data_IF_734916430866
#
_entry.id   IF_734916430866
#
_cell.length_a   1.000
_cell.length_b   1.000
_cell.length_c   1.000
_cell.angle_alpha   90.00
_cell.angle_beta   90.00
_cell.angle_gamma   90.00
#
_symmetry.space_group_name_H-M   'P 1'
#
loop_
_entity.id
_entity.type
_entity.pdbx_description
1 polymer ?
#
# COMPACT_ATOMS: atom_id res chain seq x y z
N UNK A 1 -2.17 -3.73 -19.75
CA UNK A 1 -2.67 -3.03 -18.57
C UNK A 1 -1.39 -2.60 -17.72
N UNK A 2 -1.10 -4.24 -17.49
CA UNK A 2 0.68 -4.21 -16.64
C UNK A 2 1.54 -3.45 -17.25
N UNK A 3 1.90 -3.49 -19.00
CA UNK A 3 2.75 -2.59 -19.52
C UNK A 3 2.54 -0.96 -18.83
N UNK A 4 1.38 -0.31 -18.53
CA UNK A 4 0.57 0.60 -18.33
C UNK A 4 1.89 0.95 -17.05
N UNK A 5 1.16 0.26 -16.57
CA UNK A 5 1.71 0.24 -14.56
C UNK A 5 3.47 0.55 -14.56
N UNK A 6 4.13 -0.59 -15.07
CA UNK A 6 5.44 -0.39 -15.58
C UNK A 6 5.96 1.21 -16.10
N UNK A 7 5.19 1.83 -16.93
CA UNK A 7 5.52 2.87 -17.47
C UNK A 7 4.87 4.02 -16.51
N UNK A 8 4.07 3.80 -15.32
CA UNK A 8 3.82 5.37 -14.51
C UNK A 8 4.57 5.12 -13.64
N UNK A 9 5.50 3.59 -13.13
CA UNK A 9 6.31 3.68 -12.06
C UNK A 9 7.49 3.97 -12.63
N UNK A 10 7.97 3.93 -13.66
CA UNK A 10 9.56 4.29 -14.63
C UNK A 10 9.27 5.82 -14.83
N UNK A 11 8.15 6.39 -15.59
CA UNK A 11 8.08 8.01 -15.04
C UNK A 11 8.10 8.75 -13.82
N UNK A 12 7.41 8.16 -12.74
CA UNK A 12 7.53 8.63 -11.33
C UNK A 12 9.21 8.76 -10.54
N UNK A 13 9.71 7.30 -11.16
CA UNK A 13 10.81 7.37 -10.32
C UNK A 13 12.48 8.11 -11.22
N UNK A 14 11.82 7.87 -12.80
CA UNK A 14 12.91 9.33 -13.62
C UNK A 14 12.60 10.64 -12.89
N UNK A 15 11.93 10.84 -11.96
CA UNK A 15 11.64 11.79 -11.41
C UNK A 15 12.34 12.18 -10.08
N UNK A 16 12.79 11.08 -9.29
CA UNK A 16 12.98 10.68 -8.13
C UNK A 16 11.70 10.90 -7.12
N UNK A 17 10.32 10.39 -7.68
CA UNK A 17 9.27 10.46 -6.74
C UNK A 17 8.53 8.86 -7.02
N UNK A 18 8.67 8.52 -4.96
CA UNK A 18 7.97 7.12 -4.90
C UNK A 18 7.19 6.70 -5.48
N UNK A 19 6.43 6.12 -6.11
CA UNK A 19 5.35 5.77 -6.46
C UNK A 19 4.60 4.83 -5.63
N UNK A 20 3.50 5.16 -5.08
CA UNK A 20 2.62 3.66 -4.33
C UNK A 20 1.14 3.93 -4.70
N UNK A 21 0.71 2.53 -4.92
CA UNK A 21 -0.41 1.73 -5.06
C UNK A 21 -0.95 1.71 -3.86
N UNK A 22 -2.29 2.10 -4.19
CA UNK A 22 -3.48 1.99 -3.38
C UNK A 22 -4.07 0.90 -4.08
N UNK A 23 -4.13 -0.22 -3.29
CA UNK A 23 -5.75 -1.25 -3.62
C UNK A 23 -7.21 -0.83 -3.44
N UNK A 24 -7.86 -0.73 -4.15
CA UNK A 24 -9.28 0.10 -3.89
C UNK A 24 -9.90 -1.99 -4.37
N UNK A 25 -11.05 -1.82 -2.78
CA UNK A 25 -12.28 -2.75 -3.13
C UNK A 25 -13.58 -2.31 -3.06
N UNK A 26 -14.19 -2.80 -3.98
CA UNK A 26 -15.82 -2.51 -4.62
C UNK A 26 -16.55 -3.66 -3.89
N UNK A 27 -16.19 -4.59 -3.61
CA UNK A 27 -16.86 -6.00 -2.50
C UNK A 27 -15.78 -6.52 -2.19
N UNK A 28 -16.15 -6.37 -0.43
CA UNK A 28 -14.97 -6.97 0.66
C UNK A 28 -15.51 -7.99 1.09
N UNK A 29 -17.30 -8.75 0.71
CA UNK A 29 -17.98 -9.92 1.33
C UNK A 29 -16.73 -11.09 1.29
N UNK A 30 -15.98 -11.20 0.20
CA UNK A 30 -15.39 -12.52 0.13
C UNK A 30 -13.78 -12.87 1.05
N UNK A 31 -13.50 -11.03 1.51
CA UNK A 31 -12.75 -11.25 2.40
C UNK A 31 -13.09 -11.30 3.95
N UNK A 32 -14.09 -10.39 4.07
CA UNK A 32 -14.67 -10.29 5.44
C UNK A 32 -15.27 -11.88 5.80
N UNK A 33 -15.72 -12.78 5.01
CA UNK A 33 -15.93 -14.44 4.90
C UNK A 33 -14.61 -15.49 5.41
N UNK A 34 -13.68 -14.38 4.83
CA UNK A 34 -12.33 -15.54 5.05
C UNK A 34 -11.25 -15.07 6.21
N UNK A 35 -10.99 -16.35 7.15
CA UNK A 35 -10.72 -16.14 8.34
C UNK A 35 -9.31 -15.84 8.10
N UNK A 36 -8.08 -15.75 7.38
CA UNK A 36 -7.55 -14.26 6.54
C UNK A 36 -7.46 -13.79 5.29
N UNK A 37 -7.76 -12.36 5.69
CA UNK A 37 -8.48 -12.22 4.96
C UNK A 37 -7.18 -11.75 3.31
N UNK A 38 -6.01 -11.47 3.95
CA UNK A 38 -4.84 -11.28 2.77
C UNK A 38 -4.21 -12.78 2.30
N UNK A 39 -4.97 -13.92 2.70
CA UNK A 39 -4.30 -14.81 1.93
C UNK A 39 -5.47 -15.29 1.43
N UNK A 40 -6.65 -14.71 1.50
CA UNK A 40 -8.50 -15.24 1.23
C UNK A 40 -8.09 -15.86 -0.68
N UNK A 41 -8.12 -17.04 -1.34
CA UNK A 41 -7.78 -17.23 -2.28
C UNK A 41 -9.04 -16.40 -3.77
N UNK A 42 -10.03 -15.92 -3.27
CA UNK A 42 -11.33 -15.27 -3.41
C UNK A 42 -11.08 -14.07 -3.34
N UNK A 43 -9.67 -13.63 -3.36
CA UNK A 43 -9.04 -11.73 -2.97
C UNK A 43 -9.11 -11.27 -4.40
N UNK A 44 -10.40 -10.63 -5.16
CA UNK A 44 -10.78 -9.88 -6.14
C UNK A 44 -9.49 -9.26 -6.81
N UNK A 45 -8.95 -8.39 -5.92
CA UNK A 45 -7.86 -7.27 -6.00
C UNK A 45 -6.24 -8.35 -6.51
N UNK A 46 -6.31 -9.55 -6.08
CA UNK A 46 -4.87 -10.40 -5.94
C UNK A 46 -3.71 -10.27 -7.34
N UNK A 47 -4.15 -10.11 -8.34
CA UNK A 47 -3.85 -10.05 -9.51
C UNK A 47 -4.16 -8.41 -9.66
N UNK A 48 -3.99 -7.50 -9.54
CA UNK A 48 -3.99 -6.61 -9.36
C UNK A 48 -2.56 -6.14 -7.97
N UNK A 49 -2.66 -6.50 -7.44
CA UNK A 49 -1.61 -5.94 -6.56
C UNK A 49 -0.30 -6.76 -6.98
N UNK A 50 -0.39 -7.85 -6.93
CA UNK A 50 0.36 -8.46 -7.95
C UNK A 50 1.65 -8.10 -8.88
N UNK A 51 0.12 -7.27 -9.85
CA UNK A 51 0.65 -6.63 -10.82
C UNK A 51 1.13 -5.34 -10.86
N UNK A 52 1.33 -4.74 -9.65
CA UNK A 52 1.92 -3.07 -8.59
C UNK A 52 2.65 -3.66 -8.38
N UNK A 53 3.61 -4.83 -7.60
CA UNK A 53 4.46 -5.07 -6.73
C UNK A 53 5.46 -5.95 -8.08
N UNK A 54 5.09 -6.53 -9.15
CA UNK A 54 5.95 -6.40 -10.28
C UNK A 54 5.90 -5.38 -10.98
N UNK A 55 5.10 -4.10 -11.12
CA UNK A 55 5.85 -3.52 -11.60
C UNK A 55 7.30 -2.14 -10.60
N UNK A 56 6.97 -2.51 -9.89
CA UNK A 56 7.99 -2.22 -8.69
C UNK A 56 7.33 -0.88 -7.65
N UNK A 57 5.44 -0.86 -7.77
CA UNK A 57 5.08 0.02 -6.61
C UNK A 57 5.51 -0.33 -5.44
N UNK A 58 5.54 0.78 -4.39
CA UNK A 58 5.03 0.12 -2.84
C UNK A 58 3.26 0.07 -2.76
N UNK A 59 3.09 -1.16 -2.29
CA UNK A 59 1.44 -1.29 -2.48
C UNK A 59 0.59 -0.83 -0.92
N UNK A 60 0.19 -0.29 -0.83
CA UNK A 60 -1.00 -0.19 0.43
C UNK A 60 -2.12 -0.86 -0.23
N UNK A 61 -2.22 -1.86 0.51
CA UNK A 61 -3.44 -2.45 0.72
C UNK A 61 -4.08 -2.49 1.95
N UNK A 62 -5.47 -2.01 2.13
CA UNK A 62 -6.01 -1.36 2.60
C UNK A 62 -6.87 -2.92 3.44
N UNK A 63 -6.58 -4.14 3.26
CA UNK A 63 -7.95 -5.41 3.35
C UNK A 63 -8.02 -5.23 4.78
N UNK A 64 -6.35 -5.63 5.46
CA UNK A 64 -6.59 -6.00 6.62
C UNK A 64 -7.17 -4.82 7.54
N UNK A 65 -6.59 -3.94 7.74
CA UNK A 65 -7.74 -2.93 8.52
C UNK A 65 -8.89 -2.73 8.49
N UNK A 66 -9.39 -2.69 7.31
CA UNK A 66 -11.13 -2.45 7.15
C UNK A 66 -11.95 -3.94 7.22
N UNK A 67 -11.45 -4.99 7.11
CA UNK A 67 -11.66 -6.35 7.47
C UNK A 67 -11.99 -6.59 9.42
N UNK A 68 -10.69 -5.68 10.09
CA UNK A 68 -10.44 -5.96 11.19
C UNK A 68 -11.35 -5.34 11.55
N UNK A 69 -11.63 -3.98 11.38
CA UNK A 69 -13.22 -3.07 12.16
C UNK A 69 -14.19 -3.65 11.67
N UNK A 70 -14.47 -3.82 10.77
CA UNK A 70 -15.80 -4.53 10.36
C UNK A 70 -16.01 -5.50 10.85
N UNK A 71 -15.28 -6.92 11.44
CA UNK A 71 -15.71 -7.55 12.98
C UNK A 71 -15.49 -7.07 13.50
N UNK A 72 -14.70 -6.30 14.35
CA UNK A 72 -14.88 -5.73 15.73
C UNK A 72 -16.45 -5.16 15.82
N UNK A 73 -16.89 -4.67 14.72
CA UNK A 73 -17.88 -4.01 15.10
C UNK A 73 -19.34 -4.62 14.94
N UNK A 74 -18.93 -6.02 14.47
CA UNK A 74 -20.56 -7.07 14.31
C UNK A 74 -20.83 -6.07 12.93
N UNK A 75 -20.02 -5.69 11.84
CA UNK A 75 -21.00 -5.01 10.53
C UNK A 75 -20.33 -6.19 9.63
N UNK A 76 -21.45 -5.34 8.31
CA UNK A 76 -21.17 -6.16 7.11
C UNK A 76 -20.66 -5.59 6.26
N UNK A 77 -19.85 -6.46 4.95
CA UNK A 77 -19.53 -5.82 4.02
C UNK A 77 -19.71 -4.31 3.41
N UNK A 78 -20.55 -4.11 3.97
CA UNK A 78 -21.41 -2.92 3.23
C UNK A 78 -21.54 -1.36 4.21
N UNK A 79 -20.78 -1.52 5.56
CA UNK A 79 -20.87 -0.57 6.70
C UNK A 79 -19.64 0.70 6.24
N UNK A 80 -18.97 0.00 5.53
CA UNK A 80 -17.86 1.45 4.74
C UNK A 80 -18.17 1.94 3.71
N UNK A 81 -19.23 1.74 3.04
CA UNK A 81 -19.48 2.83 1.69
C UNK A 81 -20.52 3.93 2.49
N UNK A 82 -20.89 4.35 1.25
CA UNK A 82 -21.89 5.90 1.23
C UNK A 82 -23.19 5.46 1.31
N UNK A 83 -23.66 4.18 0.50
CA UNK A 83 -24.43 3.87 0.83
C UNK A 83 -25.21 2.22 0.26
N UNK A 84 -25.71 1.69 0.26
CA UNK A 84 -26.06 0.29 -0.59
C UNK A 84 -25.69 0.49 -2.01
N UNK A 85 -25.82 1.30 -2.92
CA UNK A 85 -25.85 1.16 -4.14
C UNK A 85 -24.49 2.32 -4.63
N UNK A 86 -23.40 2.43 -3.55
CA UNK A 86 -22.25 3.13 -4.08
C UNK A 86 -21.60 2.90 -3.09
N UNK A 87 -20.46 2.64 -4.02
CA UNK A 87 -19.01 1.81 -3.89
C UNK A 87 -18.38 2.73 -3.31
N UNK A 88 -18.54 3.95 -2.95
CA UNK A 88 -17.93 5.30 -2.30
C UNK A 88 -17.33 5.09 -1.02
N UNK A 89 -16.23 4.93 -0.27
CA UNK A 89 -16.42 4.62 1.14
C UNK A 89 -16.48 5.60 1.80
N UNK A 90 -17.60 5.05 2.75
CA UNK A 90 -17.60 6.78 3.71
C UNK A 90 -16.77 7.40 4.88
N UNK A 91 -16.75 8.36 5.46
CA UNK A 91 -16.25 9.07 6.43
C UNK A 91 -15.03 8.26 6.82
N UNK A 92 -15.57 6.54 7.63
CA UNK A 92 -14.82 6.14 8.49
C UNK A 92 -13.91 5.16 7.34
N UNK A 93 -14.32 4.79 6.47
CA UNK A 93 -13.79 4.05 5.08
C UNK A 93 -12.50 4.51 4.97
N UNK A 94 -12.67 5.83 4.19
CA UNK A 94 -11.11 7.09 3.81
C UNK A 94 -10.36 7.30 5.33
N UNK A 95 -10.92 7.33 6.39
CA UNK A 95 -10.36 7.24 7.30
C UNK A 95 -9.01 5.61 7.65
N UNK A 96 -9.74 5.06 7.18
CA UNK A 96 -9.18 3.57 7.17
C UNK A 96 -8.05 3.59 6.59
N UNK A 97 -8.62 3.90 5.40
CA UNK A 97 -7.25 3.86 4.22
C UNK A 97 -6.57 4.42 4.63
N UNK A 98 -6.62 5.69 4.94
CA UNK A 98 -5.72 7.04 5.08
C UNK A 98 -4.61 6.40 6.22
N UNK A 99 -4.88 5.66 7.02
CA UNK A 99 -4.31 5.02 8.41
C UNK A 99 -3.49 4.20 7.45
N UNK A 100 -3.93 3.24 6.77
CA UNK A 100 -3.11 2.41 6.23
C UNK A 100 -1.55 3.10 4.99
N UNK A 101 -2.36 4.11 4.24
CA UNK A 101 -1.38 4.32 3.18
C UNK A 101 -0.35 5.26 4.67
N UNK A 102 -0.58 5.72 5.29
CA UNK A 102 -0.05 6.48 6.32
C UNK A 102 1.22 5.58 6.82
N UNK A 103 0.56 4.21 7.11
CA UNK A 103 1.59 3.06 7.74
C UNK A 103 2.65 2.84 6.92
N UNK A 104 2.01 2.34 5.42
CA UNK A 104 2.96 2.12 3.86
C UNK A 104 4.23 2.97 3.77
N UNK A 105 3.69 4.73 3.93
CA UNK A 105 4.79 5.73 3.64
C UNK A 105 5.98 5.63 4.86
N UNK A 106 5.57 5.47 6.23
CA UNK A 106 6.31 5.55 7.21
C UNK A 106 8.09 4.65 6.82
N UNK A 107 8.52 3.89 6.34
CA UNK A 107 9.48 3.55 5.90
C UNK A 107 10.20 4.31 4.74
N UNK A 108 9.34 4.98 4.04
CA UNK A 108 9.85 6.12 2.85
C UNK A 108 10.46 7.15 3.33
N UNK A 109 9.94 7.53 4.49
CA UNK A 109 10.04 9.25 4.66
C UNK A 109 10.43 8.76 6.58
N UNK A 110 11.21 7.34 6.27
CA UNK A 110 12.45 7.91 7.98
C UNK A 110 13.68 8.32 6.33
N UNK A 111 14.41 9.53 7.62
CA UNK A 111 15.54 10.01 7.21
C UNK A 111 16.47 8.43 7.36
N UNK A 112 16.67 8.98 6.27
CA UNK A 112 18.01 7.68 5.75
C UNK A 112 19.22 8.35 6.54
N UNK A 113 19.68 7.43 7.95
CA UNK A 113 20.96 7.75 8.44
C UNK A 113 21.74 7.98 7.11
N UNK A 114 22.48 8.63 6.77
CA UNK A 114 23.56 9.28 5.88
C UNK A 114 24.82 8.87 6.76
N UNK A 115 24.99 7.53 7.00
CA UNK A 115 26.72 7.04 7.11
C UNK A 115 27.14 8.28 6.03
N UNK A 116 27.62 8.83 7.37
CA UNK A 116 28.91 9.77 7.24
C UNK A 116 30.20 9.08 7.08
N UNK A 117 31.06 8.49 5.58
CA UNK A 117 31.81 8.34 5.32
C UNK A 117 32.82 9.21 5.80
N UNK A 118 33.52 9.04 6.92
CA UNK A 118 34.52 9.44 7.34
C UNK A 118 35.68 9.50 6.26
N UNK A 119 35.69 10.76 5.30
CA UNK A 119 36.87 10.22 4.73
C UNK A 119 38.21 10.45 5.75
N UNK A 120 39.09 10.04 5.61
CA UNK A 120 40.11 10.04 5.77
C UNK A 120 41.42 9.45 5.12
N UNK A 121 41.33 10.78 3.95
CA UNK A 121 42.57 10.87 3.35
C UNK A 121 43.84 11.48 3.89
N UNK A 122 45.39 11.20 3.72
CA UNK A 122 45.94 11.82 3.42
C UNK A 122 47.31 11.12 4.83
N UNK A 123 48.14 10.26 4.40
CA UNK A 123 49.22 9.79 3.78
C UNK A 123 50.35 10.47 4.41
N UNK A 124 51.11 10.21 4.73
CA UNK A 124 52.76 10.40 4.97
C UNK A 124 53.56 9.21 4.66
N UNK A 125 54.08 8.49 3.57
CA UNK A 125 55.41 8.84 3.12
C UNK A 125 56.34 8.14 4.03
N UNK A 126 57.08 7.25 3.26
CA UNK A 126 58.23 7.01 3.50
C UNK A 126 58.86 7.64 4.79
N UNK A 127 59.96 6.58 5.71
CA UNK A 127 61.42 6.23 5.39
C UNK A 127 61.67 5.02 6.17
#
# INVERSE_FOLDING_TARGET
MVQALHGIHDECTSRGIAAVCVIHYTDLSPLLAAERPTAAENNPMAAWKKAAEDAGFVVCDPAEVLIRYLRQNGAGAKALWLSEKDPHPNEVGHRLIAQALAQTLKPLLAPTNSVRVSSNGGNAASH
#
